data_IF_954242938808
#
_entry.id   IF_954242938808
#
_cell.length_a   1.000
_cell.length_b   1.000
_cell.length_c   1.000
_cell.angle_alpha   90.00
_cell.angle_beta   90.00
_cell.angle_gamma   90.00
#
_symmetry.space_group_name_H-M   'P 1'
#
loop_
_entity.id
_entity.type
_entity.pdbx_description
1 polymer ?
#
# COMPACT_ATOMS: atom_id res chain seq x y z
N UNK A 1 16.43 -11.16 -19.88
CA UNK A 1 14.95 -10.22 -19.78
C UNK A 1 15.05 -10.09 -18.65
N UNK A 2 14.07 -9.16 -17.75
CA UNK A 2 13.60 -8.62 -16.68
C UNK A 2 13.41 -9.33 -15.53
N UNK A 3 14.27 -9.29 -14.88
CA UNK A 3 14.02 -10.36 -13.78
C UNK A 3 13.14 -10.12 -12.37
N UNK A 4 12.48 -9.03 -12.37
CA UNK A 4 11.18 -8.28 -11.36
C UNK A 4 10.63 -7.62 -11.77
N UNK A 5 9.34 -7.52 -11.37
CA UNK A 5 8.09 -6.87 -11.80
C UNK A 5 7.88 -5.99 -9.96
N UNK A 6 7.30 -4.45 -10.61
CA UNK A 6 6.39 -3.41 -9.41
C UNK A 6 5.07 -3.89 -9.57
N UNK A 7 4.64 -4.78 -8.55
CA UNK A 7 2.85 -4.54 -8.91
C UNK A 7 2.70 -3.41 -7.67
N UNK A 8 1.44 -2.56 -7.60
CA UNK A 8 0.40 -1.40 -7.12
C UNK A 8 -0.23 -2.14 -5.87
N UNK A 9 0.06 -2.34 -4.62
CA UNK A 9 -1.28 -2.82 -3.77
C UNK A 9 -2.35 -2.32 -3.63
N UNK A 10 -2.22 -1.27 -3.89
CA UNK A 10 -3.65 0.11 -3.84
C UNK A 10 -4.37 -0.80 -4.34
N UNK A 11 -4.19 -0.61 -5.61
CA UNK A 11 -5.26 -0.93 -7.18
C UNK A 11 -5.98 -2.32 -6.85
N UNK A 12 -4.96 -3.44 -6.50
CA UNK A 12 -4.95 -4.60 -6.25
C UNK A 12 -6.14 -5.29 -4.90
N UNK A 13 -5.83 -4.30 -4.00
CA UNK A 13 -6.58 -4.40 -2.93
C UNK A 13 -8.04 -4.03 -3.34
N UNK A 14 -7.85 -2.75 -3.92
CA UNK A 14 -9.79 -2.31 -4.34
C UNK A 14 -10.39 -3.16 -5.24
N UNK A 15 -9.57 -3.99 -6.24
CA UNK A 15 -10.23 -4.78 -7.17
C UNK A 15 -8.60 -5.47 -7.96
N UNK A 16 -8.96 -6.80 -7.92
CA UNK A 16 -10.31 -7.54 -7.60
C UNK A 16 -10.34 -8.19 -6.17
N UNK A 17 -9.16 -7.47 -5.31
CA UNK A 17 -9.63 -7.92 -4.05
C UNK A 17 -8.16 -8.70 -3.87
N UNK A 18 -7.47 -8.45 -2.54
CA UNK A 18 -6.17 -9.20 -2.33
C UNK A 18 -6.39 -10.78 -1.96
N UNK A 19 -7.63 -11.18 -1.23
CA UNK A 19 -7.80 -12.11 -0.95
C UNK A 19 -8.42 -13.07 -2.35
N UNK A 20 -9.21 -12.93 -3.17
CA UNK A 20 -9.41 -13.02 -4.73
C UNK A 20 -8.39 -13.24 -5.55
N UNK A 21 -7.25 -12.57 -5.52
CA UNK A 21 -5.70 -13.13 -5.90
C UNK A 21 -4.96 -14.08 -5.06
N UNK A 22 -5.14 -13.86 -4.03
CA UNK A 22 -4.97 -15.36 -3.35
C UNK A 22 -4.98 -16.47 -3.10
N UNK A 23 -6.44 -16.46 -3.28
CA UNK A 23 -7.59 -17.64 -3.96
C UNK A 23 -7.20 -18.20 -5.45
N UNK A 24 -6.72 -17.23 -6.01
CA UNK A 24 -6.43 -17.50 -7.43
C UNK A 24 -4.74 -17.90 -7.49
N UNK A 25 -4.10 -18.12 -6.42
CA UNK A 25 -2.75 -18.60 -6.62
C UNK A 25 -1.61 -17.75 -6.48
N UNK A 26 -2.10 -16.03 -5.78
CA UNK A 26 -0.97 -15.42 -5.81
C UNK A 26 -0.52 -14.88 -7.28
N UNK A 27 -0.12 -13.29 -7.27
CA UNK A 27 0.27 -12.66 -8.21
C UNK A 27 0.79 -13.26 -9.10
N UNK A 28 1.71 -14.20 -8.78
CA UNK A 28 2.62 -14.97 -9.83
C UNK A 28 1.85 -16.10 -10.81
N UNK A 29 0.85 -16.51 -10.14
CA UNK A 29 -0.38 -17.02 -11.09
C UNK A 29 -1.32 -16.22 -11.57
N UNK A 30 -1.69 -14.98 -11.29
CA UNK A 30 -2.70 -14.23 -11.75
C UNK A 30 -1.88 -13.78 -12.74
N UNK A 31 -0.50 -12.88 -12.59
CA UNK A 31 0.26 -12.89 -13.94
C UNK A 31 0.70 -13.30 -15.06
N UNK A 32 0.90 -14.64 -14.73
CA UNK A 32 1.80 -15.50 -15.38
C UNK A 32 2.81 -15.46 -15.37
N UNK A 33 3.69 -14.90 -14.10
CA UNK A 33 5.00 -14.31 -14.27
C UNK A 33 5.63 -15.05 -13.11
N UNK A 34 6.93 -15.59 -14.07
CA UNK A 34 7.62 -16.67 -12.99
C UNK A 34 8.68 -15.77 -12.27
N UNK A 35 9.50 -14.78 -12.42
CA UNK A 35 10.36 -14.08 -12.24
C UNK A 35 9.62 -13.20 -10.35
N UNK A 36 10.57 -12.50 -10.03
CA UNK A 36 9.90 -12.37 -8.76
C UNK A 36 9.45 -10.54 -8.48
N UNK A 37 8.68 -10.60 -7.61
CA UNK A 37 7.44 -9.34 -7.26
C UNK A 37 7.53 -8.33 -6.62
N UNK A 38 8.05 -7.13 -6.47
CA UNK A 38 8.28 -6.26 -5.69
C UNK A 38 6.28 -5.46 -5.54
N UNK A 39 6.14 -5.60 -4.39
CA UNK A 39 4.72 -4.74 -4.23
C UNK A 39 4.96 -2.95 -3.47
N UNK A 40 4.13 -2.47 -4.08
CA UNK A 40 4.36 -1.27 -3.08
C UNK A 40 3.33 -1.74 -1.78
N UNK A 41 3.52 -0.37 -0.60
CA UNK A 41 2.70 -0.11 0.65
C UNK A 41 1.35 0.10 -0.06
N UNK A 42 1.18 0.73 -0.97
CA UNK A 42 -0.14 1.40 -1.43
C UNK A 42 -0.29 2.76 -0.69
N UNK A 43 0.86 2.94 0.31
CA UNK A 43 0.89 4.93 0.75
C UNK A 43 0.94 5.78 0.18
N UNK A 44 1.48 5.36 -1.40
CA UNK A 44 1.59 6.84 -2.01
C UNK A 44 0.34 7.34 -3.03
N UNK A 45 -0.42 5.95 -3.39
CA UNK A 45 -1.60 5.91 -3.98
C UNK A 45 -2.65 6.26 -3.02
N UNK A 46 -2.73 6.32 -1.46
CA UNK A 46 -3.78 6.74 -0.78
C UNK A 46 -3.43 8.11 -0.46
N UNK A 47 -1.87 8.53 -0.27
CA UNK A 47 -1.50 9.97 -0.68
C UNK A 47 -1.75 10.64 -1.86
N UNK A 48 -2.54 10.26 -3.34
CA UNK A 48 -2.23 10.98 -4.06
C UNK A 48 -4.03 11.32 -4.81
N UNK A 49 -4.56 10.63 -3.54
CA UNK A 49 -6.10 10.83 -3.26
C UNK A 49 -6.41 12.19 -2.44
N UNK A 50 -5.20 12.90 -2.01
CA UNK A 50 -5.10 14.19 -0.88
C UNK A 50 -6.32 14.78 -0.37
N UNK A 51 -7.43 14.33 -0.85
CA UNK A 51 -8.93 15.08 -0.88
C UNK A 51 -9.39 14.37 0.30
N UNK A 52 -9.52 12.67 -0.05
CA UNK A 52 -10.45 11.75 0.71
C UNK A 52 -9.70 11.05 1.67
N UNK A 53 -8.63 11.13 2.09
CA UNK A 53 -7.97 11.21 3.19
C UNK A 53 -7.77 11.46 4.50
N UNK A 54 -7.58 10.68 5.76
CA UNK A 54 -7.22 11.27 6.63
C UNK A 54 -6.11 10.08 7.61
N UNK A 55 -5.14 10.87 8.22
CA UNK A 55 -3.86 10.31 8.40
C UNK A 55 -3.93 10.17 9.65
N UNK A 56 -3.43 9.28 10.75
CA UNK A 56 -3.58 9.33 12.29
C UNK A 56 -2.40 8.50 12.42
N UNK A 57 -1.93 8.28 13.73
CA UNK A 57 -0.53 7.54 14.17
C UNK A 57 -1.12 6.26 13.96
N UNK A 58 -2.06 5.73 13.86
CA UNK A 58 -2.65 4.15 13.92
C UNK A 58 -2.69 3.68 12.31
N UNK A 59 -3.34 4.44 11.39
CA UNK A 59 -2.91 4.06 10.47
C UNK A 59 -3.70 5.50 9.25
N UNK A 60 -3.95 5.19 7.78
CA UNK A 60 -4.87 5.78 7.02
C UNK A 60 -6.21 5.60 6.61
N UNK A 61 -6.97 6.33 7.20
CA UNK A 61 -8.55 6.54 6.64
C UNK A 61 -9.03 7.28 5.40
N UNK A 62 -9.62 6.23 4.22
CA UNK A 62 -9.35 6.92 2.84
C UNK A 62 -10.93 6.31 2.28
N UNK A 63 -11.15 7.35 1.43
CA UNK A 63 -12.19 6.60 0.51
C UNK A 63 -11.99 6.40 -0.98
N UNK A 64 -12.78 5.33 -1.19
CA UNK A 64 -12.18 4.45 -2.54
C UNK A 64 -12.86 5.73 -4.02
N UNK A 65 -11.73 5.48 -4.97
CA UNK A 65 -12.48 6.25 -6.19
C UNK A 65 -13.34 5.77 -6.59
N UNK A 66 -13.51 3.91 -6.96
CA UNK A 66 -14.00 3.34 -7.70
C UNK A 66 -15.53 3.28 -7.45
N UNK A 67 -15.59 3.56 -6.03
CA UNK A 67 -17.16 3.14 -5.29
C UNK A 67 -17.46 3.74 -4.17
N UNK A 68 -16.94 4.64 -3.97
CA UNK A 68 -17.00 5.61 -2.45
C UNK A 68 -16.92 4.88 -1.06
N UNK A 69 -16.71 3.80 -1.37
CA UNK A 69 -16.62 3.14 0.37
C UNK A 69 -15.37 3.77 1.30
N UNK A 70 -15.63 3.42 2.40
CA UNK A 70 -14.38 3.89 3.18
C UNK A 70 -13.83 2.44 3.46
N UNK A 71 -12.27 3.16 3.51
CA UNK A 71 -11.05 1.84 3.92
C UNK A 71 -10.31 2.68 5.40
N UNK A 72 -10.09 1.51 5.93
CA UNK A 72 -8.83 2.01 6.99
C UNK A 72 -7.73 1.08 6.95
N UNK A 73 -6.28 1.54 6.52
CA UNK A 73 -5.08 0.86 6.50
C UNK A 73 -4.40 0.75 7.77
N UNK A 74 -3.97 0.07 8.06
CA UNK A 74 -2.91 0.46 9.36
C UNK A 74 -1.89 -0.58 8.78
N UNK A 75 -0.15 -0.35 9.40
CA UNK A 75 1.07 -0.89 8.95
C UNK A 75 0.26 -2.54 9.04
N UNK A 76 -0.14 -3.45 9.91
CA UNK A 76 -0.05 -4.74 9.88
C UNK A 76 -1.22 -4.83 8.50
N UNK A 77 -2.43 -4.42 8.07
CA UNK A 77 -3.49 -4.32 7.19
C UNK A 77 -2.49 -4.63 5.72
N UNK A 78 -1.28 -3.71 5.73
CA UNK A 78 -0.68 -3.29 4.48
C UNK A 78 0.25 -4.32 4.46
N UNK A 79 0.49 -4.92 5.29
CA UNK A 79 1.75 -6.63 5.30
C UNK A 79 0.87 -7.37 4.72
N UNK A 80 -0.32 -7.49 5.61
CA UNK A 80 -1.15 -8.48 5.23
C UNK A 80 -2.25 -8.68 3.68
N UNK A 81 -2.19 -7.64 3.66
CA UNK A 81 -2.07 -7.30 2.14
C UNK A 81 -1.34 -8.12 0.98
N UNK A 82 -0.58 -7.47 1.27
CA UNK A 82 0.94 -8.15 0.11
C UNK A 82 1.37 -9.49 0.63
N UNK A 83 1.21 -9.88 1.75
CA UNK A 83 1.57 -11.14 2.00
C UNK A 83 0.34 -12.28 1.45
N UNK A 84 -0.87 -11.68 1.31
CA UNK A 84 -1.89 -12.30 0.29
C UNK A 84 -1.73 -12.01 -0.96
N UNK A 85 -1.01 -11.30 -1.70
CA UNK A 85 -1.19 -11.21 -2.70
C UNK A 85 0.04 -12.19 -2.48
N UNK A 86 1.18 -12.68 -2.00
CA UNK A 86 2.19 -13.66 -2.64
C UNK A 86 3.01 -12.79 -2.98
N UNK A 87 3.67 -11.68 -2.91
CA UNK A 87 4.68 -10.79 -3.24
C UNK A 87 6.21 -11.31 -2.96
N UNK A 88 7.28 -11.45 -3.32
CA UNK A 88 8.83 -11.65 -2.91
C UNK A 88 9.05 -10.38 -2.00
N UNK A 89 8.94 -9.13 -2.76
CA UNK A 89 9.74 -7.86 -1.73
C UNK A 89 8.47 -7.42 -1.25
N UNK A 90 8.08 -6.95 -0.33
CA UNK A 90 7.10 -5.92 0.41
C UNK A 90 7.71 -4.87 1.03
N UNK A 91 6.88 -3.88 0.49
CA UNK A 91 7.13 -2.11 0.86
C UNK A 91 6.66 -2.06 2.30
N UNK A 92 7.59 -1.48 3.51
CA UNK A 92 6.85 -1.26 4.72
C UNK A 92 5.86 0.63 4.68
N UNK A 93 5.30 -0.03 5.20
CA UNK A 93 3.75 1.42 5.27
C UNK A 93 4.12 2.59 5.41
N UNK A 94 4.14 3.63 4.63
CA UNK A 94 5.07 4.95 5.41
C UNK A 94 3.84 6.33 4.88
N UNK A 95 4.36 6.75 5.07
CA UNK A 95 3.20 8.35 5.04
C UNK A 95 4.44 9.27 4.31
N UNK A 96 3.97 9.61 2.92
CA UNK A 96 4.55 10.41 1.73
C UNK A 96 3.69 11.87 2.32
N UNK A 97 4.55 12.61 2.29
CA UNK A 97 4.00 14.07 2.43
C UNK A 97 4.23 15.09 1.07
N UNK A 98 3.19 16.01 0.68
CA UNK A 98 3.47 16.86 -0.56
C UNK A 98 4.27 17.71 -0.28
N UNK A 99 5.29 17.91 -1.75
CA UNK A 99 6.18 19.24 -1.94
C UNK A 99 5.57 20.37 -2.27
N UNK A 100 5.34 21.88 -1.66
CA UNK A 100 6.25 22.23 -0.55
C UNK A 100 5.45 21.87 0.79
N UNK A 101 6.14 21.30 1.52
CA UNK A 101 5.90 21.52 3.32
C UNK A 101 6.91 21.39 4.10
N UNK A 102 6.10 22.04 4.96
CA UNK A 102 6.92 22.71 6.46
C UNK A 102 7.61 21.75 6.63
N UNK A 103 8.93 22.16 7.32
CA UNK A 103 10.02 21.33 8.35
C UNK A 103 9.16 20.26 9.49
N UNK A 104 8.14 20.55 9.99
CA UNK A 104 7.51 20.29 10.60
C UNK A 104 6.41 19.33 10.59
N UNK A 105 5.57 19.29 8.87
CA UNK A 105 5.21 18.57 8.67
C UNK A 105 5.83 16.98 8.04
N UNK A 106 7.27 17.43 7.47
CA UNK A 106 7.91 16.72 7.14
C UNK A 106 8.66 15.96 7.98
N UNK A 107 8.46 16.39 9.36
CA UNK A 107 9.13 15.93 10.66
C UNK A 107 8.44 15.02 11.61
N UNK A 108 6.96 15.61 11.17
CA UNK A 108 6.03 14.24 12.18
C UNK A 108 5.75 13.12 10.70
N UNK A 109 5.50 13.25 9.61
CA UNK A 109 5.51 11.85 8.78
C UNK A 109 6.60 11.46 8.69
N UNK A 110 7.94 11.64 9.10
CA UNK A 110 8.92 10.81 9.27
C UNK A 110 8.94 9.95 10.63
N UNK A 111 8.22 10.99 11.41
CA UNK A 111 8.29 9.78 12.89
C UNK A 111 7.20 8.85 12.58
N UNK A 112 6.00 9.51 12.34
CA UNK A 112 5.06 8.40 11.95
C UNK A 112 4.89 7.51 11.04
N UNK A 113 6.27 7.10 10.21
CA UNK A 113 6.68 5.98 9.19
C UNK A 113 7.88 5.61 9.98
N UNK A 114 8.10 5.50 10.90
CA UNK A 114 9.55 5.51 11.64
C UNK A 114 8.77 4.72 12.33
N UNK A 115 7.55 4.79 13.07
CA UNK A 115 6.89 4.27 13.88
C UNK A 115 6.03 2.80 13.31
N UNK A 116 5.24 3.50 12.43
CA UNK A 116 4.89 2.42 11.34
C UNK A 116 5.73 0.95 10.76
N UNK A 117 6.81 1.47 10.45
CA UNK A 117 7.96 0.39 10.00
C UNK A 117 8.44 -0.49 11.46
N UNK A 118 8.51 -0.27 12.15
CA UNK A 118 8.58 -1.11 13.33
C UNK A 118 6.97 -2.02 13.74
N UNK A 119 5.86 -1.70 13.26
CA UNK A 119 4.73 -3.01 13.82
C UNK A 119 4.64 -3.59 12.50
#
# INVERSE_FOLDING_TARGET
GYGLMLNNAYHLFLRPGHEVIAGLGGLHAFNAWPGAILTDSGGFQVFSLAKLRKVSDDGVTFQSHLDGSLHHITPERAIEIQEALGADIIMAFDECVALPASREQVGEAVRRTSQWARR
#
